data_IF_791745848866
#
_entry.id   IF_791745848866
#
_cell.length_a   1.000
_cell.length_b   1.000
_cell.length_c   1.000
_cell.angle_alpha   90.00
_cell.angle_beta   90.00
_cell.angle_gamma   90.00
#
_symmetry.space_group_name_H-M   'P 1'
#
loop_
_entity.id
_entity.type
_entity.pdbx_description
1 polymer ?
#
# COMPACT_ATOMS: atom_id res chain seq x y z
N UNK A 1 15.06 -4.91 3.60
CA UNK A 1 14.85 -3.42 2.96
C UNK A 1 15.27 -3.52 1.09
N UNK A 2 13.85 -3.54 0.66
CA UNK A 2 13.82 -3.20 -0.99
C UNK A 2 13.85 -1.57 -1.19
N UNK A 3 15.22 -1.45 -1.53
CA UNK A 3 15.56 -0.01 -2.11
C UNK A 3 14.15 0.15 -3.60
N UNK A 4 12.86 0.77 -3.05
CA UNK A 4 12.04 1.08 -4.02
C UNK A 4 12.21 2.90 -4.89
N UNK A 5 12.49 2.66 -6.07
CA UNK A 5 12.49 3.59 -7.01
C UNK A 5 11.34 4.35 -7.12
N UNK A 6 11.32 5.42 -6.78
CA UNK A 6 9.72 6.46 -7.23
C UNK A 6 9.86 6.34 -8.83
N UNK A 7 8.64 6.13 -9.22
CA UNK A 7 8.34 6.46 -10.50
C UNK A 7 7.66 8.23 -10.36
N UNK A 8 7.22 8.56 -11.40
CA UNK A 8 6.98 9.82 -11.43
C UNK A 8 5.22 9.79 -11.19
N UNK A 9 4.75 8.72 -11.30
CA UNK A 9 3.20 8.45 -10.82
C UNK A 9 3.20 8.08 -9.47
N UNK A 10 4.26 8.02 -8.85
CA UNK A 10 3.94 7.50 -7.25
C UNK A 10 4.29 8.42 -6.37
N UNK A 11 3.77 8.54 -5.20
CA UNK A 11 3.76 9.84 -4.22
C UNK A 11 4.58 9.25 -3.18
N UNK A 12 5.33 9.47 -2.06
CA UNK A 12 5.43 9.16 -0.93
C UNK A 12 5.38 10.22 0.18
N UNK A 13 4.52 9.36 1.18
CA UNK A 13 4.15 10.39 2.13
C UNK A 13 5.55 9.61 3.46
N UNK A 14 5.95 10.76 3.78
CA UNK A 14 6.42 10.38 5.11
C UNK A 14 6.51 11.66 6.09
N UNK A 15 6.02 10.98 7.19
CA UNK A 15 6.00 11.46 8.54
C UNK A 15 7.13 12.32 8.99
N UNK A 16 6.96 14.12 9.22
CA UNK A 16 7.48 15.14 9.11
C UNK A 16 7.81 15.15 10.81
N UNK A 17 6.30 14.60 11.75
CA UNK A 17 6.70 15.09 13.32
C UNK A 17 5.97 13.51 13.64
N UNK A 18 4.85 14.12 14.90
CA UNK A 18 4.18 13.41 16.00
C UNK A 18 3.24 12.28 15.31
N UNK A 19 2.80 12.50 13.64
CA UNK A 19 1.91 11.62 13.21
C UNK A 19 2.70 10.72 12.37
N UNK A 20 1.88 9.08 13.07
CA UNK A 20 2.31 7.54 12.55
C UNK A 20 2.33 7.82 11.32
N UNK A 21 2.87 7.47 10.02
CA UNK A 21 2.85 7.32 9.03
C UNK A 21 1.09 6.71 8.85
N UNK A 22 0.86 5.46 9.32
CA UNK A 22 -0.30 4.77 8.84
C UNK A 22 -1.27 5.26 9.04
N UNK A 23 -1.49 6.41 9.82
CA UNK A 23 -2.67 7.50 10.15
C UNK A 23 -3.03 8.41 8.84
N UNK A 24 -1.89 8.44 8.36
CA UNK A 24 -1.68 9.52 6.54
C UNK A 24 -2.40 8.28 5.88
N UNK A 25 -2.24 7.55 5.78
CA UNK A 25 -2.78 6.28 4.99
C UNK A 25 -3.92 5.84 5.22
N UNK A 26 -4.45 5.78 6.44
CA UNK A 26 -5.44 5.55 6.43
C UNK A 26 -6.98 6.72 6.47
N UNK A 27 -6.11 7.70 6.76
CA UNK A 27 -7.25 9.06 6.94
C UNK A 27 -7.16 9.43 5.15
N UNK A 28 -6.03 8.98 4.08
CA UNK A 28 -5.96 9.23 2.78
C UNK A 28 -6.52 8.07 2.32
N UNK A 29 -7.34 6.92 2.52
CA UNK A 29 -8.25 5.84 1.71
C UNK A 29 -9.26 6.14 1.50
N UNK A 30 -10.38 6.96 2.55
CA UNK A 30 -11.63 7.30 1.90
C UNK A 30 -11.69 8.15 0.65
N UNK A 31 -10.50 9.42 0.45
CA UNK A 31 -10.36 10.36 -0.25
C UNK A 31 -9.92 9.67 -1.73
N UNK A 32 -8.80 8.77 -1.67
CA UNK A 32 -8.42 7.81 -2.87
C UNK A 32 -9.34 7.01 -3.50
N UNK A 33 -10.37 6.17 -2.22
CA UNK A 33 -11.76 6.02 -2.92
C UNK A 33 -12.51 6.34 -3.71
N UNK A 34 -13.10 7.69 -3.18
CA UNK A 34 -13.57 8.86 -3.58
C UNK A 34 -13.34 9.25 -4.73
N UNK A 35 -11.99 9.69 -5.10
CA UNK A 35 -11.43 9.47 -6.54
C UNK A 35 -11.28 8.71 -7.70
N UNK A 36 -10.89 7.53 -7.02
CA UNK A 36 -11.19 6.08 -8.27
C UNK A 36 -12.92 5.84 -8.82
N UNK A 37 -13.49 6.64 -7.91
CA UNK A 37 -15.00 6.53 -7.98
C UNK A 37 -15.43 7.86 -9.60
N UNK A 38 -15.17 8.82 -9.20
CA UNK A 38 -15.12 10.23 -10.09
C UNK A 38 -14.35 9.92 -10.95
N UNK A 39 -13.76 9.32 -11.48
CA UNK A 39 -12.80 9.12 -13.23
C UNK A 39 -13.78 8.42 -13.90
N UNK A 40 -13.93 9.55 -14.75
CA UNK A 40 -14.54 9.11 -15.90
C UNK A 40 -13.55 8.30 -16.70
N UNK A 41 -14.35 6.90 -17.87
CA UNK A 41 -13.59 5.79 -18.26
C UNK A 41 -12.46 6.65 -18.91
N UNK A 42 -12.27 7.56 -19.31
CA UNK A 42 -11.39 8.03 -20.47
C UNK A 42 -10.04 8.72 -19.87
N UNK A 43 -10.02 9.10 -18.76
CA UNK A 43 -8.54 9.58 -18.26
C UNK A 43 -8.17 9.16 -17.07
N UNK A 44 -7.08 8.69 -16.78
CA UNK A 44 -5.89 8.20 -15.74
C UNK A 44 -5.98 9.12 -14.87
N UNK A 45 -7.25 9.21 -13.87
CA UNK A 45 -7.14 10.01 -12.35
C UNK A 45 -5.51 10.26 -12.26
N UNK A 46 -5.20 11.46 -11.58
CA UNK A 46 -4.32 11.56 -11.18
C UNK A 46 -4.64 12.13 -10.34
N UNK A 47 -3.72 11.63 -8.41
CA UNK A 47 -3.72 12.09 -7.26
C UNK A 47 -2.82 13.17 -7.32
N UNK A 48 -3.13 14.76 -7.28
CA UNK A 48 -2.06 15.90 -7.57
C UNK A 48 -1.60 15.62 -5.59
N UNK A 49 -0.39 16.59 -5.76
CA UNK A 49 0.18 17.00 -4.64
C UNK A 49 -0.47 18.07 -3.88
N UNK A 50 -1.77 18.22 -4.35
CA UNK A 50 -2.62 19.59 -3.76
C UNK A 50 -3.59 18.90 -3.08
N UNK A 51 -4.45 17.69 -3.29
CA UNK A 51 -5.42 16.71 -3.35
C UNK A 51 -5.00 16.53 -1.47
N UNK A 52 -3.86 15.93 -1.87
CA UNK A 52 -2.69 14.88 -0.67
C UNK A 52 -2.34 16.34 0.68
N UNK A 53 -2.58 17.35 0.26
CA UNK A 53 -1.89 18.70 1.05
C UNK A 53 -3.43 19.19 1.78
N UNK A 54 -4.65 18.98 1.13
CA UNK A 54 -5.67 19.24 1.75
C UNK A 54 -6.38 18.65 2.33
N UNK A 55 -5.66 17.18 2.67
CA UNK A 55 -6.31 15.72 3.95
C UNK A 55 -5.80 16.56 4.84
N UNK A 56 -7.06 16.80 5.79
CA UNK A 56 -6.82 17.01 7.63
C UNK A 56 -7.05 15.74 8.06
N UNK A 57 -6.36 15.35 9.10
CA UNK A 57 -6.27 14.39 10.15
C UNK A 57 -6.53 14.56 11.63
N UNK A 58 -7.37 14.27 12.27
CA UNK A 58 -7.51 14.61 13.71
C UNK A 58 -6.43 13.47 14.36
N UNK A 59 -6.18 14.11 14.76
CA UNK A 59 -4.81 13.79 16.08
C UNK A 59 -5.24 13.79 17.52
N UNK A 60 -5.69 12.18 17.91
CA UNK A 60 -6.06 11.75 19.13
C UNK A 60 -5.48 12.17 20.13
N UNK A 61 -5.07 12.15 21.10
CA UNK A 61 -4.51 12.41 22.51
C UNK A 61 -3.27 11.17 22.35
N UNK A 62 -2.35 11.95 23.09
CA UNK A 62 -0.67 10.82 23.03
C UNK A 62 -0.94 9.76 24.00
N UNK A 63 -1.80 9.28 24.34
CA UNK A 63 -2.25 8.21 24.94
C UNK A 63 -2.97 6.86 24.06
N UNK A 64 -3.70 7.61 23.74
CA UNK A 64 -4.66 6.79 22.64
C UNK A 64 -3.61 6.58 21.53
N UNK A 65 -2.79 7.27 21.38
CA UNK A 65 -1.93 7.33 19.89
C UNK A 65 -0.96 6.86 19.86
N UNK A 66 -0.35 6.56 21.00
CA UNK A 66 0.85 5.24 21.77
C UNK A 66 -0.27 3.88 21.29
N UNK A 67 -0.89 3.72 22.01
CA UNK A 67 -1.66 2.82 21.93
C UNK A 67 -2.42 1.99 20.60
N UNK A 68 -2.80 2.52 19.87
CA UNK A 68 -3.28 2.44 18.40
C UNK A 68 -1.94 2.24 17.45
N UNK A 69 -0.54 2.76 17.91
CA UNK A 69 0.66 2.87 16.81
C UNK A 69 1.41 1.00 16.99
N UNK A 70 0.82 0.48 18.50
CA UNK A 70 1.14 -0.14 18.66
C UNK A 70 0.47 -1.48 17.69
N UNK A 71 -0.64 -1.72 18.08
CA UNK A 71 -1.68 -2.78 17.01
C UNK A 71 -1.63 -2.34 15.67
N UNK A 72 -1.59 -0.72 15.00
CA UNK A 72 -1.12 -0.89 13.74
C UNK A 72 0.10 -1.49 13.01
N UNK A 73 1.10 -0.85 14.08
CA UNK A 73 2.90 -1.22 13.63
C UNK A 73 2.65 -3.04 13.07
N UNK A 74 1.88 -3.86 13.90
CA UNK A 74 1.66 -5.24 14.10
C UNK A 74 0.93 -5.65 12.77
N UNK A 75 -0.46 -4.91 12.75
CA UNK A 75 -1.39 -4.78 11.46
C UNK A 75 -0.14 -4.94 10.45
N UNK A 76 0.15 -3.59 9.99
CA UNK A 76 1.53 -2.69 8.92
C UNK A 76 2.13 -4.45 8.36
N UNK A 77 3.16 -4.54 10.06
CA UNK A 77 4.24 -5.72 9.25
C UNK A 77 3.34 -7.20 8.45
N UNK A 78 2.23 -7.06 9.03
CA UNK A 78 1.55 -8.37 9.28
C UNK A 78 0.92 -8.18 7.35
N UNK A 79 0.66 -7.21 6.87
CA UNK A 79 0.25 -7.04 5.46
C UNK A 79 1.70 -6.56 4.41
N UNK A 80 2.60 -6.56 5.03
CA UNK A 80 3.81 -6.30 4.35
C UNK A 80 4.30 -7.41 4.04
N UNK A 81 4.43 -8.64 5.16
CA UNK A 81 4.98 -10.31 4.96
C UNK A 81 3.59 -11.11 3.79
N UNK A 82 2.55 -10.74 4.20
CA UNK A 82 1.68 -11.00 2.78
C UNK A 82 1.72 -10.82 1.74
N UNK A 83 1.73 -9.79 1.66
CA UNK A 83 2.64 -9.15 0.27
C UNK A 83 3.53 -9.34 -0.28
N UNK A 84 4.63 -9.32 0.38
CA UNK A 84 6.03 -10.27 -0.02
C UNK A 84 6.19 -12.04 -0.36
N UNK A 85 5.33 -12.53 0.85
CA UNK A 85 4.98 -13.99 0.04
C UNK A 85 4.10 -14.09 -1.06
N UNK A 86 2.79 -13.25 -0.94
CA UNK A 86 2.53 -13.09 -2.04
C UNK A 86 3.43 -13.19 -3.55
N UNK A 87 3.95 -12.30 -3.91
CA UNK A 87 4.84 -11.83 -4.39
C UNK A 87 5.97 -13.03 -4.92
N UNK A 88 6.47 -13.81 -3.81
CA UNK A 88 7.07 -14.88 -4.31
C UNK A 88 6.21 -16.30 -4.71
N UNK A 89 5.23 -16.41 -4.25
CA UNK A 89 4.19 -16.94 -5.21
C UNK A 89 3.63 -17.19 -6.53
N UNK A 90 3.82 -15.61 -6.67
CA UNK A 90 3.34 -14.96 -7.79
C UNK A 90 5.17 -15.54 -8.93
N UNK A 91 6.07 -15.44 -8.58
CA UNK A 91 6.93 -15.78 -8.69
C UNK A 91 7.84 -17.23 -9.16
N UNK A 92 6.81 -18.18 -8.59
CA UNK A 92 6.99 -19.64 -8.50
C UNK A 92 5.76 -19.99 -9.27
N UNK A 93 4.99 -19.25 -9.52
CA UNK A 93 3.57 -20.13 -10.14
C UNK A 93 4.43 -19.64 -11.51
N UNK A 94 4.76 -18.55 -12.08
CA UNK A 94 5.02 -18.14 -13.41
C UNK A 94 6.47 -18.93 -13.79
N UNK A 95 7.09 -19.12 -12.82
CA UNK A 95 8.60 -20.27 -13.04
C UNK A 95 7.59 -21.72 -13.28
N UNK A 96 6.71 -22.06 -13.04
CA UNK A 96 6.62 -23.11 -12.81
C UNK A 96 5.20 -23.68 -14.02
N UNK A 97 4.90 -22.55 -14.04
CA UNK A 97 3.44 -22.69 -15.31
C UNK A 97 4.00 -22.78 -16.43
N UNK A 98 5.02 -22.60 -17.47
CA UNK A 98 6.09 -22.95 -18.59
C UNK A 98 6.52 -24.49 -18.29
N UNK A 99 6.71 -24.55 -17.35
CA UNK A 99 7.39 -26.13 -17.11
C UNK A 99 5.91 -27.28 -16.92
N UNK A 100 4.93 -27.04 -16.54
CA UNK A 100 4.02 -27.64 -16.50
C UNK A 100 3.11 -27.75 -17.93
N UNK A 101 3.22 -26.63 -18.57
CA UNK A 101 2.65 -26.58 -19.78
C UNK A 101 3.41 -27.62 -21.10
N UNK A 102 4.81 -27.56 -20.61
CA UNK A 102 5.87 -28.44 -21.08
C UNK A 102 5.87 -29.67 -20.95
N UNK A 103 5.03 -30.36 -20.03
CA UNK A 103 5.22 -31.67 -19.25
C UNK A 103 6.42 -31.46 -18.63
N UNK A 104 7.41 -30.70 -18.34
CA UNK A 104 8.57 -30.52 -17.59
C UNK A 104 8.35 -31.20 -15.87
N UNK A 105 7.48 -30.70 -15.44
CA UNK A 105 6.66 -31.02 -14.36
C UNK A 105 5.29 -31.44 -14.22
N UNK A 106 5.25 -32.55 -13.28
CA UNK A 106 3.68 -33.03 -12.90
C UNK A 106 3.68 -32.68 -11.56
N UNK A 107 2.24 -32.48 -11.56
CA UNK A 107 1.45 -32.58 -9.88
C UNK A 107 0.76 -33.79 -10.21
N UNK A 108 1.44 -34.56 -8.84
CA UNK A 108 1.29 -35.85 -8.25
C UNK A 108 -0.78 -35.42 -7.30
#
# INVERSE_FOLDING_TARGET
NTRALLNQRCVRVRSTGKLPVFMAYFASLPYIKAREKNVSRTTVGHLSADDIKSLYVFLPDETTLNSAKAIFNVTIEKICRANDEKRELTKLRDWLLPMLMNGQAAVE
#
